data_IF_009118430121
#
_entry.id   IF_009118430121
#
_cell.length_a   1.000
_cell.length_b   1.000
_cell.length_c   1.000
_cell.angle_alpha   90.00
_cell.angle_beta   90.00
_cell.angle_gamma   90.00
#
_symmetry.space_group_name_H-M   'P 1'
#
loop_
_entity.id
_entity.type
_entity.pdbx_description
1 polymer ?
#
# COMPACT_ATOMS: atom_id res chain seq x y z
N UNK A 1 -27.47 -15.14 10.41
CA UNK A 1 -26.30 -15.46 10.58
C UNK A 1 -25.97 -15.29 12.49
N UNK A 2 -25.88 -16.53 13.16
CA UNK A 2 -25.27 -16.98 14.20
C UNK A 2 -23.91 -15.89 14.83
N UNK A 3 -23.75 -15.79 16.15
CA UNK A 3 -23.17 -14.62 16.38
C UNK A 3 -21.16 -15.82 16.36
N UNK A 4 -21.50 -16.88 16.57
CA UNK A 4 -20.26 -17.16 16.04
C UNK A 4 -19.58 -17.16 14.62
N UNK A 5 -20.06 -16.69 13.55
CA UNK A 5 -20.28 -16.06 11.88
C UNK A 5 -20.16 -15.05 12.23
N UNK A 6 -19.96 -13.79 12.84
CA UNK A 6 -20.25 -12.42 13.17
C UNK A 6 -18.70 -12.85 13.68
N UNK A 7 -18.86 -13.31 15.05
CA UNK A 7 -16.87 -13.16 15.42
C UNK A 7 -16.27 -13.91 14.94
N UNK A 8 -16.29 -14.75 13.79
CA UNK A 8 -15.24 -15.48 12.73
C UNK A 8 -15.08 -14.42 11.36
N UNK A 9 -15.46 -13.51 11.27
CA UNK A 9 -15.76 -12.24 10.01
C UNK A 9 -15.30 -11.45 10.82
N UNK A 10 -15.29 -11.16 12.03
CA UNK A 10 -14.73 -9.66 12.69
C UNK A 10 -13.32 -10.18 12.89
N UNK A 11 -12.76 -11.50 12.70
CA UNK A 11 -11.43 -11.88 13.16
C UNK A 11 -10.81 -11.62 11.93
N UNK A 12 -11.62 -12.35 10.82
CA UNK A 12 -10.94 -12.41 9.97
C UNK A 12 -10.96 -10.97 8.84
N UNK A 13 -11.68 -9.99 9.12
CA UNK A 13 -11.50 -8.64 8.83
C UNK A 13 -10.11 -8.02 9.67
N UNK A 14 -10.18 -8.50 11.20
CA UNK A 14 -8.90 -7.88 11.56
C UNK A 14 -7.43 -8.71 11.32
N UNK A 15 -7.44 -9.88 10.93
CA UNK A 15 -6.27 -10.46 10.31
C UNK A 15 -5.95 -10.52 8.83
N UNK A 16 -6.85 -9.98 7.98
CA UNK A 16 -6.73 -10.34 6.61
C UNK A 16 -5.67 -9.30 5.90
N UNK A 17 -4.40 -9.49 5.70
CA UNK A 17 -3.62 -8.50 5.12
C UNK A 17 -2.54 -9.38 4.67
N UNK A 18 -1.31 -8.34 5.14
CA UNK A 18 0.34 -8.81 4.38
C UNK A 18 1.31 -8.42 6.03
N UNK A 19 2.30 -9.20 6.19
CA UNK A 19 2.70 -8.92 7.06
C UNK A 19 4.37 -9.48 7.13
N UNK A 20 5.30 -9.02 7.60
CA UNK A 20 6.59 -9.18 7.50
C UNK A 20 7.11 -9.72 8.73
N UNK A 21 7.46 -10.63 8.86
CA UNK A 21 8.42 -11.83 9.58
C UNK A 21 9.54 -12.50 9.10
N UNK A 22 10.55 -11.79 10.05
CA UNK A 22 12.26 -12.06 9.20
C UNK A 22 12.30 -11.82 8.04
N UNK A 23 12.21 -10.47 7.70
CA UNK A 23 12.21 -9.75 6.69
C UNK A 23 11.34 -10.87 5.45
N UNK A 24 10.52 -11.38 5.30
CA UNK A 24 10.12 -12.30 4.33
C UNK A 24 8.60 -11.77 4.62
N UNK A 25 7.64 -11.56 3.58
CA UNK A 25 6.30 -11.22 3.67
C UNK A 25 5.74 -12.31 3.55
N UNK A 26 4.30 -12.60 4.58
CA UNK A 26 3.59 -13.44 4.45
C UNK A 26 2.31 -12.86 4.25
N UNK A 27 1.39 -13.44 4.02
CA UNK A 27 0.16 -13.02 3.45
C UNK A 27 -0.91 -14.36 4.56
N UNK A 28 -1.97 -13.61 5.55
CA UNK A 28 -2.71 -13.88 6.31
C UNK A 28 -4.03 -14.26 5.59
N UNK A 29 -4.11 -15.86 4.82
CA UNK A 29 -5.37 -16.30 4.45
C UNK A 29 -6.64 -16.28 4.74
N UNK A 30 -6.88 -16.90 6.08
CA UNK A 30 -8.11 -17.18 6.90
C UNK A 30 -7.69 -17.37 8.67
N UNK A 31 -8.75 -17.43 9.39
CA UNK A 31 -8.67 -17.95 10.55
C UNK A 31 -9.39 -18.86 10.36
N UNK A 32 -8.70 -20.00 11.34
CA UNK A 32 -9.20 -21.34 11.73
C UNK A 32 -9.71 -21.39 13.02
N UNK A 33 -11.25 -20.82 12.98
CA UNK A 33 -11.84 -21.18 14.39
C UNK A 33 -11.49 -22.71 15.19
N UNK A 34 -11.86 -23.88 14.49
CA UNK A 34 -12.05 -24.76 15.33
C UNK A 34 -10.35 -24.70 15.83
N UNK A 35 -9.01 -24.68 15.30
CA UNK A 35 -7.52 -24.48 15.88
C UNK A 35 -7.03 -23.58 16.81
N UNK A 36 -7.91 -22.25 16.52
CA UNK A 36 -7.08 -21.18 16.86
C UNK A 36 -6.73 -20.57 16.50
N UNK A 37 -6.43 -21.02 14.83
CA UNK A 37 -5.02 -21.09 14.23
C UNK A 37 -5.66 -20.02 12.88
N UNK A 38 -4.56 -19.32 12.37
CA UNK A 38 -4.40 -18.53 11.08
C UNK A 38 -3.31 -19.50 9.74
N UNK A 39 -4.19 -19.31 8.96
CA UNK A 39 -3.81 -19.84 8.00
C UNK A 39 -2.35 -18.87 6.81
N UNK A 40 -1.08 -18.85 7.12
CA UNK A 40 -0.24 -18.12 6.31
C UNK A 40 -0.13 -18.71 4.91
N UNK A 41 0.27 -17.70 4.37
CA UNK A 41 1.39 -18.13 2.93
C UNK A 41 2.13 -16.80 2.93
N UNK A 42 3.69 -17.84 2.55
CA UNK A 42 4.99 -17.49 2.56
C UNK A 42 4.82 -16.47 0.71
N UNK A 43 5.28 -15.40 1.20
CA UNK A 43 5.02 -14.84 -0.59
C UNK A 43 6.34 -15.05 -1.53
N UNK A 44 7.00 -15.45 -1.32
CA UNK A 44 8.91 -15.91 -1.26
C UNK A 44 8.90 -17.00 -1.67
N UNK A 45 8.50 -18.11 -1.20
CA UNK A 45 8.39 -20.11 -1.20
C UNK A 45 7.01 -19.91 -2.00
N UNK A 46 5.80 -19.62 -1.55
CA UNK A 46 4.41 -20.01 -1.77
C UNK A 46 3.60 -20.93 -0.61
N UNK A 47 4.85 -21.52 0.23
CA UNK A 47 4.68 -22.02 1.53
C UNK A 47 3.66 -21.54 2.31
N UNK A 48 2.93 -22.77 2.52
CA UNK A 48 1.36 -22.32 3.51
C UNK A 48 1.77 -23.21 4.80
N UNK A 49 1.15 -22.16 5.75
CA UNK A 49 1.55 -22.64 7.20
C UNK A 49 0.58 -22.03 8.46
N UNK A 50 0.52 -22.93 9.29
CA UNK A 50 -0.45 -22.81 10.16
C UNK A 50 0.03 -22.15 11.57
N UNK A 51 -0.40 -21.06 12.28
CA UNK A 51 0.47 -20.46 13.31
C UNK A 51 -1.36 -19.73 14.20
N UNK A 52 -0.97 -19.67 15.87
CA UNK A 52 -1.61 -19.16 16.56
C UNK A 52 -2.35 -18.41 16.95
N UNK A 53 -3.32 -17.69 16.38
CA UNK A 53 -4.27 -16.26 16.25
C UNK A 53 -3.23 -15.31 17.22
N UNK A 54 -3.44 -15.55 18.54
CA UNK A 54 -3.04 -14.55 19.60
C UNK A 54 -1.25 -14.30 19.52
N UNK A 55 -0.70 -15.54 18.99
CA UNK A 55 0.25 -14.94 18.89
C UNK A 55 1.24 -14.81 17.70
N UNK A 56 0.30 -15.41 16.45
CA UNK A 56 0.68 -14.46 14.91
C UNK A 56 0.14 -13.01 14.54
N UNK A 57 -0.33 -12.87 14.17
CA UNK A 57 -1.05 -11.69 13.99
C UNK A 57 -0.88 -10.31 14.54
N UNK A 58 -0.72 -10.37 16.43
CA UNK A 58 -0.53 -9.58 17.00
C UNK A 58 0.99 -9.34 17.24
N UNK A 59 2.19 -10.31 17.30
CA UNK A 59 2.95 -9.83 16.83
C UNK A 59 3.64 -9.33 15.76
N UNK A 60 3.44 -9.78 14.64
CA UNK A 60 3.99 -10.02 13.14
C UNK A 60 3.51 -8.28 12.88
N UNK A 61 4.56 -7.52 12.15
CA UNK A 61 4.93 -6.72 11.75
C UNK A 61 3.74 -6.30 10.17
N UNK A 62 2.39 -5.57 10.39
CA UNK A 62 1.50 -5.49 9.93
C UNK A 62 2.12 -4.32 8.55
N UNK A 63 2.14 -4.95 6.94
CA UNK A 63 2.58 -3.88 6.05
C UNK A 63 1.27 -3.41 5.43
N UNK A 64 0.77 -2.43 4.99
CA UNK A 64 -0.29 -2.05 4.06
C UNK A 64 0.25 -1.64 2.73
N UNK A 65 -0.69 -2.03 1.78
CA UNK A 65 -0.73 -1.94 0.54
C UNK A 65 -1.48 -0.77 0.26
N UNK A 66 -0.79 -0.01 -1.36
CA UNK A 66 -1.24 1.11 -1.04
C UNK A 66 -3.05 1.67 -1.17
N UNK A 67 -3.87 1.08 -1.52
CA UNK A 67 -5.13 0.53 -1.26
C UNK A 67 -5.49 0.93 0.47
N UNK A 68 -4.96 0.37 1.38
CA UNK A 68 -5.45 0.28 2.41
C UNK A 68 -4.76 1.56 2.56
N UNK A 69 -3.72 2.00 2.73
CA UNK A 69 -3.22 3.40 3.06
C UNK A 69 -3.90 4.35 2.07
N UNK A 70 -4.19 4.68 1.43
CA UNK A 70 -5.30 5.31 0.84
C UNK A 70 -6.61 5.53 1.90
N UNK A 71 -7.20 4.70 2.02
CA UNK A 71 -8.39 4.62 2.92
C UNK A 71 -7.86 5.18 4.69
N UNK A 72 -6.80 4.84 4.74
CA UNK A 72 -6.52 5.51 6.54
C UNK A 72 -6.15 6.87 6.18
N UNK A 73 -5.52 7.67 5.21
CA UNK A 73 -4.84 8.77 5.45
C UNK A 73 -6.54 9.92 4.18
N UNK A 74 -7.15 9.64 4.16
CA UNK A 74 -8.55 9.87 3.34
C UNK A 74 -7.67 10.39 1.50
N UNK A 75 -7.07 10.03 1.27
CA UNK A 75 -6.81 10.16 0.14
C UNK A 75 -6.93 9.10 -1.02
N UNK A 76 -6.79 9.24 -2.39
CA UNK A 76 -6.99 8.49 -3.35
C UNK A 76 -5.25 7.52 -3.52
N UNK A 77 -5.54 6.63 -3.87
CA UNK A 77 -4.12 5.94 -4.13
C UNK A 77 -3.26 6.41 -5.32
N UNK A 78 -3.92 7.02 -6.43
CA UNK A 78 -3.34 7.80 -7.15
C UNK A 78 -2.58 9.28 -6.84
N UNK A 79 -3.38 10.03 -5.71
CA UNK A 79 -2.92 10.81 -5.21
C UNK A 79 -1.12 10.44 -4.54
N UNK A 80 -1.42 9.47 -3.56
CA UNK A 80 0.13 8.62 -2.63
C UNK A 80 1.14 8.45 -4.04
N UNK A 81 0.65 7.99 -5.14
CA UNK A 81 1.88 7.81 -5.94
C UNK A 81 2.08 9.05 -7.08
N UNK A 82 1.33 10.52 -6.90
CA UNK A 82 1.72 11.35 -7.50
C UNK A 82 2.53 12.11 -6.85
N UNK A 83 2.40 12.00 -5.29
CA UNK A 83 3.54 12.45 -4.00
C UNK A 83 4.47 11.64 -4.26
N UNK A 84 5.12 10.57 -4.43
CA UNK A 84 5.83 9.25 -4.14
C UNK A 84 7.00 9.94 -5.61
N UNK A 85 6.35 10.14 -6.67
CA UNK A 85 6.58 10.43 -7.94
C UNK A 85 7.47 11.85 -7.68
N UNK A 86 6.72 12.67 -7.32
CA UNK A 86 7.43 13.79 -7.38
C UNK A 86 8.36 14.16 -5.86
N UNK A 87 8.85 13.24 -5.32
CA UNK A 87 10.02 13.15 -4.11
C UNK A 87 8.99 13.91 -2.92
N UNK A 88 8.07 14.01 -2.64
CA UNK A 88 7.46 15.40 -1.49
C UNK A 88 6.67 14.10 -0.48
N UNK A 89 6.86 12.58 -0.89
CA UNK A 89 6.60 11.32 -0.25
C UNK A 89 7.91 10.35 0.00
N UNK A 90 8.70 9.82 1.10
CA UNK A 90 9.43 8.64 0.18
C UNK A 90 8.86 7.66 -0.21
N UNK A 91 9.53 6.82 -1.67
CA UNK A 91 9.54 6.04 -2.47
C UNK A 91 8.76 4.41 -1.57
N UNK A 92 7.75 3.58 -1.84
CA UNK A 92 7.50 3.14 -1.26
C UNK A 92 8.26 1.69 -1.16
N UNK A 93 8.24 0.94 -0.97
CA UNK A 93 9.18 -0.73 -0.75
C UNK A 93 8.05 -1.16 -1.54
N UNK A 94 8.33 -2.51 -2.23
CA UNK A 94 7.94 -3.26 -3.19
C UNK A 94 8.41 -4.58 -2.81
N UNK A 95 7.05 -5.37 -3.41
CA UNK A 95 6.98 -6.85 -3.30
C UNK A 95 6.12 -7.56 -4.33
N UNK A 96 6.52 -8.48 -4.74
CA UNK A 96 6.23 -9.27 -6.12
C UNK A 96 4.89 -10.24 -5.46
N UNK A 97 4.08 -10.13 -5.96
CA UNK A 97 2.72 -11.19 -5.55
C UNK A 97 2.19 -11.74 -6.23
N UNK A 98 1.58 -12.69 -6.98
CA UNK A 98 1.01 -13.22 -7.89
C UNK A 98 1.05 -12.43 -9.07
N UNK A 99 2.56 -12.57 -9.82
CA UNK A 99 2.78 -11.81 -10.74
C UNK A 99 2.73 -10.58 -11.09
N UNK A 100 2.28 -9.34 -9.95
CA UNK A 100 2.30 -8.03 -9.70
C UNK A 100 3.20 -7.68 -8.54
N UNK A 101 3.95 -6.19 -8.81
CA UNK A 101 4.90 -5.80 -8.18
C UNK A 101 3.37 -4.51 -7.46
N UNK A 102 3.27 -4.90 -6.19
CA UNK A 102 2.62 -4.44 -4.84
C UNK A 102 3.46 -3.30 -4.50
N UNK A 103 3.35 -2.10 -4.27
CA UNK A 103 3.91 -1.50 -3.06
C UNK A 103 3.49 -2.07 -1.73
N UNK A 104 4.21 -1.62 -0.61
CA UNK A 104 3.85 -1.95 1.08
C UNK A 104 4.29 -0.81 1.55
N UNK A 105 3.94 -0.49 2.73
CA UNK A 105 4.23 0.78 3.69
C UNK A 105 4.05 0.08 5.24
N UNK A 106 5.08 0.14 5.63
CA UNK A 106 4.79 -0.28 6.95
C UNK A 106 4.14 0.21 7.89
N UNK A 107 3.69 0.53 9.51
CA UNK A 107 3.27 1.37 10.29
C UNK A 107 4.04 2.77 10.00
N UNK A 108 4.98 2.74 10.59
CA UNK A 108 5.98 4.53 10.23
C UNK A 108 5.39 5.10 8.60
N UNK A 109 5.65 3.81 7.84
CA UNK A 109 5.34 4.71 6.49
C UNK A 109 3.79 5.19 6.32
N UNK A 110 2.96 4.85 7.12
CA UNK A 110 1.74 5.30 7.07
C UNK A 110 1.52 6.74 7.92
N UNK A 111 1.82 6.64 8.80
CA UNK A 111 2.45 7.69 10.11
C UNK A 111 2.65 9.11 9.45
N UNK A 112 3.92 8.64 8.98
CA UNK A 112 4.90 9.89 8.35
C UNK A 112 3.59 10.61 7.22
N UNK A 113 3.23 9.68 6.06
CA UNK A 113 2.12 10.11 4.91
C UNK A 113 0.97 10.82 5.82
N UNK A 114 0.32 10.43 6.94
CA UNK A 114 -0.63 10.77 7.43
C UNK A 114 -0.37 12.25 7.72
N UNK A 115 0.64 12.19 8.96
CA UNK A 115 1.07 13.86 9.38
C UNK A 115 2.02 14.97 7.88
N UNK A 116 2.43 14.23 7.11
CA UNK A 116 2.50 15.09 5.81
C UNK A 116 1.76 15.44 5.23
N UNK A 117 -0.26 14.98 4.92
CA UNK A 117 -1.66 15.21 4.71
C UNK A 117 -2.07 16.37 5.78
N UNK A 118 -1.49 16.12 6.89
CA UNK A 118 -2.07 16.50 7.78
C UNK A 118 -1.71 18.17 8.21
N UNK A 119 -0.27 17.89 7.77
CA UNK A 119 0.54 19.15 8.08
C UNK A 119 -0.11 20.60 7.09
N UNK A 120 -0.08 20.03 5.93
CA UNK A 120 0.01 21.13 4.98
C UNK A 120 -1.29 21.28 4.60
N UNK A 121 -1.54 22.85 4.29
CA UNK A 121 -3.14 22.51 3.34
C UNK A 121 -3.03 22.48 1.43
N UNK A 122 -2.36 21.08 1.53
CA UNK A 122 -2.02 20.23 0.41
C UNK A 122 -3.23 20.18 -0.58
N UNK A 123 -2.99 20.93 -2.03
CA UNK A 123 -3.40 20.56 -3.08
C UNK A 123 -2.98 19.21 -3.84
N UNK A 124 -3.56 19.18 -4.94
CA UNK A 124 -3.02 18.55 -6.06
C UNK A 124 -1.27 18.77 -6.51
N UNK A 125 -0.23 17.95 -6.01
CA UNK A 125 1.23 18.48 -6.68
C UNK A 125 1.24 18.72 -8.27
N UNK A 126 1.94 19.61 -8.28
CA UNK A 126 1.94 20.43 -9.47
C UNK A 126 2.16 19.37 -10.79
N UNK A 127 1.33 18.68 -11.33
CA UNK A 127 2.06 18.27 -12.89
C UNK A 127 2.86 18.70 -13.30
N UNK A 128 3.90 18.28 -13.29
CA UNK A 128 4.87 18.09 -14.60
C UNK A 128 4.31 17.89 -15.79
N UNK A 129 4.21 19.38 -16.74
CA UNK A 129 3.75 18.92 -17.89
C UNK A 129 4.69 18.26 -18.87
N UNK A 130 3.96 17.03 -18.99
CA UNK A 130 4.94 16.14 -20.00
C UNK A 130 4.10 16.41 -21.20
N UNK A 131 4.67 17.19 -21.69
CA UNK A 131 4.66 17.17 -23.89
C UNK A 131 5.73 16.10 -24.29
N UNK A 132 4.12 16.12 -25.29
CA UNK A 132 4.36 15.31 -26.02
C UNK A 132 5.67 15.62 -27.14
N UNK A 133 6.06 14.56 -28.51
CA UNK A 133 6.88 15.08 -29.09
C UNK A 133 7.15 16.33 -29.71
N UNK A 134 5.13 16.35 -30.56
CA UNK A 134 4.94 17.25 -31.64
C UNK A 134 4.87 18.34 -30.80
N UNK A 135 4.11 18.86 -29.68
CA UNK A 135 4.03 20.15 -28.78
C UNK A 135 5.44 20.15 -28.71
N UNK A 136 6.65 19.55 -27.90
CA UNK A 136 7.62 20.22 -27.68
C UNK A 136 8.17 20.77 -29.06
N UNK A 137 7.85 20.45 -29.96
CA UNK A 137 8.90 20.51 -31.45
C UNK A 137 8.19 21.87 -31.64
N UNK A 138 6.66 21.99 -31.53
CA UNK A 138 6.05 23.01 -32.03
C UNK A 138 6.19 24.13 -31.27
N UNK A 139 6.08 23.79 -29.96
CA UNK A 139 7.05 25.24 -28.49
C UNK A 139 8.37 25.72 -29.54
N UNK A 140 9.09 24.62 -29.39
CA UNK A 140 10.46 25.31 -29.65
C UNK A 140 10.93 25.82 -30.88
N UNK A 141 10.14 25.70 -31.82
CA UNK A 141 9.52 26.50 -33.13
C UNK A 141 9.23 27.55 -32.56
N UNK A 142 7.93 28.45 -32.09
CA UNK A 142 7.45 29.01 -31.61
C UNK A 142 8.17 29.79 -30.56
N UNK A 143 9.20 29.60 -30.14
CA UNK A 143 10.34 30.54 -28.94
C UNK A 143 11.62 30.81 -29.92
N UNK A 144 11.84 29.80 -30.66
CA UNK A 144 12.64 30.43 -31.96
C UNK A 144 12.32 31.08 -32.86
N UNK A 145 11.03 31.66 -33.23
CA UNK A 145 10.46 32.20 -33.86
C UNK A 145 10.05 33.70 -32.98
N UNK A 146 10.26 33.60 -31.76
CA UNK A 146 10.11 35.23 -30.91
C UNK A 146 8.84 34.92 -30.80
N UNK A 147 7.49 34.59 -31.11
CA UNK A 147 6.17 34.55 -30.98
C UNK A 147 6.03 33.88 -29.12
N UNK A 148 5.97 34.56 -28.26
CA UNK A 148 5.59 34.12 -26.55
C UNK A 148 3.82 34.71 -26.98
#
# INVERSE_FOLDING_TARGET
MSDVEKLISKINAQVKGFYLEDDVIVKAMRYLKRDGKVLFKRVDTGEEYLDEYKGSALFRKRIFIIGEVAKMVGRTAGTIRDYERSGLLPTASRFRYSNTDYRYYTYNDVREIESFFNSQKVGRPPKNRVYSRKELSEKLRKAKKGIL
#
